data_IF_277091596564
#
_entry.id   IF_277091596564
#
_cell.length_a   1.000
_cell.length_b   1.000
_cell.length_c   1.000
_cell.angle_alpha   90.00
_cell.angle_beta   90.00
_cell.angle_gamma   90.00
#
_symmetry.space_group_name_H-M   'P 1'
#
loop_
_entity.id
_entity.type
_entity.pdbx_description
1 polymer ?
#
# COMPACT_ATOMS: atom_id res chain seq x y z
N UNK A 1 -54.57 14.62 -18.41
CA UNK A 1 -53.29 13.51 -18.43
C UNK A 1 -52.29 13.69 -20.35
N UNK A 2 -53.21 13.48 -21.23
CA UNK A 2 -52.61 14.10 -22.83
C UNK A 2 -51.33 14.76 -22.37
N UNK A 3 -51.55 15.82 -21.76
CA UNK A 3 -50.47 16.95 -21.98
C UNK A 3 -48.97 16.68 -21.25
N UNK A 4 -49.26 16.00 -19.79
CA UNK A 4 -48.03 15.64 -19.10
C UNK A 4 -47.46 14.46 -19.41
N UNK A 5 -47.91 13.17 -20.58
CA UNK A 5 -47.53 12.20 -21.62
C UNK A 5 -45.90 12.73 -22.41
N UNK A 6 -47.09 14.00 -22.82
CA UNK A 6 -46.12 14.78 -24.13
C UNK A 6 -44.71 15.48 -23.72
N UNK A 7 -44.85 16.10 -22.38
CA UNK A 7 -43.90 16.98 -21.81
C UNK A 7 -42.84 15.88 -21.44
N UNK A 8 -43.38 14.64 -20.70
CA UNK A 8 -41.95 13.46 -20.56
C UNK A 8 -41.14 13.26 -21.25
N UNK A 9 -42.43 12.97 -22.57
CA UNK A 9 -41.49 12.02 -23.67
C UNK A 9 -40.60 13.28 -24.56
N UNK A 10 -41.47 14.59 -24.08
CA UNK A 10 -39.91 16.10 -24.66
C UNK A 10 -38.80 15.85 -23.82
N UNK A 11 -38.98 15.90 -22.39
CA UNK A 11 -37.98 15.57 -21.40
C UNK A 11 -36.83 14.34 -21.70
N UNK A 12 -37.84 13.24 -21.95
CA UNK A 12 -36.35 12.46 -22.71
C UNK A 12 -36.02 11.92 -23.62
N UNK A 13 -36.57 12.72 -24.29
CA UNK A 13 -36.10 12.83 -25.80
C UNK A 13 -34.68 14.38 -25.75
N UNK A 14 -35.21 14.64 -24.61
CA UNK A 14 -33.96 16.07 -24.20
C UNK A 14 -32.75 15.29 -23.48
N UNK A 15 -33.16 14.59 -22.28
CA UNK A 15 -31.86 13.43 -21.77
C UNK A 15 -31.54 12.59 -22.46
N UNK A 16 -32.11 12.00 -22.96
CA UNK A 16 -31.11 11.27 -24.41
C UNK A 16 -30.45 11.66 -25.28
N UNK A 17 -30.64 12.79 -25.75
CA UNK A 17 -29.95 13.34 -26.63
C UNK A 17 -28.49 13.97 -25.83
N UNK A 18 -28.68 14.75 -24.16
CA UNK A 18 -27.52 15.34 -23.67
C UNK A 18 -27.11 14.14 -23.06
N UNK A 19 -27.31 13.17 -22.77
CA UNK A 19 -26.52 12.02 -22.57
C UNK A 19 -25.57 11.57 -23.42
N UNK A 20 -26.09 11.14 -24.53
CA UNK A 20 -25.71 10.60 -26.01
C UNK A 20 -24.75 11.82 -26.15
N UNK A 21 -24.40 12.97 -26.28
CA UNK A 21 -23.49 13.97 -26.18
C UNK A 21 -22.62 13.86 -25.64
N UNK A 22 -23.09 14.04 -24.16
CA UNK A 22 -21.64 14.12 -23.24
C UNK A 22 -21.20 12.57 -23.23
N UNK A 23 -21.72 11.47 -23.20
CA UNK A 23 -21.31 9.94 -23.63
C UNK A 23 -20.18 9.69 -24.82
N UNK A 24 -20.10 10.64 -25.96
CA UNK A 24 -19.95 10.67 -27.41
C UNK A 24 -18.47 11.76 -26.56
N UNK A 25 -18.98 12.83 -26.31
CA UNK A 25 -17.73 13.24 -25.99
C UNK A 25 -16.67 12.83 -24.78
N UNK A 26 -17.13 12.23 -23.64
CA UNK A 26 -16.19 11.69 -23.30
C UNK A 26 -15.78 10.47 -24.25
N UNK A 27 -16.32 9.52 -24.64
CA UNK A 27 -15.92 8.41 -25.81
C UNK A 27 -15.00 9.11 -26.71
N UNK A 28 -14.81 10.35 -27.43
CA UNK A 28 -13.86 10.68 -27.78
C UNK A 28 -12.39 11.47 -26.98
N UNK A 29 -12.63 12.02 -26.08
CA UNK A 29 -11.50 12.01 -24.82
C UNK A 29 -11.09 10.72 -24.49
N UNK A 30 -11.70 9.84 -24.30
CA UNK A 30 -11.02 7.91 -23.71
C UNK A 30 -10.27 7.82 -24.84
N UNK A 31 -11.28 8.33 -26.19
CA UNK A 31 -9.89 7.79 -27.30
C UNK A 31 -8.62 8.61 -27.46
N UNK A 32 -8.72 9.60 -27.17
CA UNK A 32 -7.61 10.60 -27.28
C UNK A 32 -6.56 10.05 -26.40
N UNK A 33 -7.56 9.82 -25.27
CA UNK A 33 -6.14 9.43 -23.65
C UNK A 33 -6.08 7.99 -24.17
N UNK A 34 -6.70 7.28 -24.98
CA UNK A 34 -6.46 5.60 -25.51
C UNK A 34 -5.41 5.96 -26.51
N UNK A 35 -5.38 7.04 -27.59
CA UNK A 35 -4.32 7.09 -28.64
C UNK A 35 -2.95 7.67 -28.31
N UNK A 36 -3.02 9.03 -27.24
CA UNK A 36 -2.01 9.37 -27.21
C UNK A 36 -1.33 8.36 -26.57
N UNK A 37 -0.11 8.13 -26.82
CA UNK A 37 1.05 6.93 -26.22
C UNK A 37 1.59 8.01 -24.97
N UNK A 38 1.55 7.15 -24.39
CA UNK A 38 2.19 7.62 -22.73
C UNK A 38 3.70 8.60 -22.95
N UNK A 39 3.15 9.71 -22.17
CA UNK A 39 3.94 10.89 -22.24
C UNK A 39 5.61 10.21 -21.69
N UNK A 40 6.58 9.89 -22.78
CA UNK A 40 7.57 9.37 -22.56
C UNK A 40 8.36 10.35 -22.77
N UNK A 41 9.32 11.06 -21.66
CA UNK A 41 10.08 12.24 -21.59
C UNK A 41 11.70 11.65 -21.98
N UNK A 42 12.12 12.14 -23.01
CA UNK A 42 12.93 11.38 -23.98
C UNK A 42 13.99 12.57 -24.15
N UNK A 43 13.54 13.85 -23.45
CA UNK A 43 14.44 15.00 -23.33
C UNK A 43 15.72 14.58 -22.48
N UNK A 44 17.23 14.97 -23.70
CA UNK A 44 18.36 14.79 -22.82
C UNK A 44 18.74 16.54 -22.58
N UNK A 45 18.47 16.82 -21.18
CA UNK A 45 19.32 17.50 -20.80
C UNK A 45 20.83 18.36 -21.19
N UNK A 46 21.27 19.71 -21.66
CA UNK A 46 22.76 19.89 -21.82
C UNK A 46 23.09 19.71 -20.11
N UNK A 47 24.49 19.87 -19.91
CA UNK A 47 25.12 19.86 -18.65
C UNK A 47 24.81 21.02 -17.72
N UNK A 48 24.99 20.88 -16.18
CA UNK A 48 24.29 21.66 -15.15
C UNK A 48 24.35 23.08 -15.34
N UNK A 49 26.15 23.40 -16.30
CA UNK A 49 26.72 25.02 -16.12
C UNK A 49 26.09 25.09 -17.38
N UNK A 50 25.72 24.95 -18.88
CA UNK A 50 25.38 25.01 -19.55
C UNK A 50 23.84 25.98 -19.41
N UNK A 51 22.94 24.41 -18.63
CA UNK A 51 21.64 25.08 -18.12
C UNK A 51 21.54 26.32 -17.16
N UNK A 52 22.50 26.68 -16.28
CA UNK A 52 22.53 27.90 -15.36
C UNK A 52 22.66 29.02 -16.08
N UNK A 53 23.71 28.73 -17.53
CA UNK A 53 23.93 29.85 -18.63
C UNK A 53 22.98 30.04 -18.99
N UNK A 54 22.25 29.33 -19.84
CA UNK A 54 20.82 29.82 -20.46
C UNK A 54 19.86 30.00 -19.39
N UNK A 55 19.55 29.59 -18.43
CA UNK A 55 18.53 30.51 -17.34
C UNK A 55 18.95 31.94 -17.22
N UNK A 56 20.10 32.02 -17.37
CA UNK A 56 20.10 33.73 -17.31
C UNK A 56 19.92 34.06 -15.43
N UNK A 57 20.69 33.29 -15.19
CA UNK A 57 20.53 33.76 -13.42
C UNK A 57 19.01 33.40 -12.81
N UNK A 58 17.88 33.00 -13.77
CA UNK A 58 16.29 32.52 -13.26
C UNK A 58 16.95 31.02 -13.07
N UNK A 59 17.69 30.67 -11.98
CA UNK A 59 17.51 28.82 -12.26
C UNK A 59 16.84 28.21 -10.96
N UNK A 60 16.04 29.24 -10.19
CA UNK A 60 14.90 28.53 -9.45
C UNK A 60 13.75 28.67 -10.92
N UNK A 61 13.21 29.43 -11.32
CA UNK A 61 12.79 29.29 -12.60
C UNK A 61 12.80 28.63 -13.35
N UNK A 62 13.45 28.12 -13.88
CA UNK A 62 13.99 27.10 -14.85
C UNK A 62 13.95 26.05 -14.20
N UNK A 63 14.27 25.54 -13.26
CA UNK A 63 13.54 24.42 -12.09
C UNK A 63 12.63 24.00 -12.22
N UNK A 64 11.57 25.33 -11.62
CA UNK A 64 10.11 24.94 -11.66
C UNK A 64 9.30 24.58 -12.76
N UNK A 65 10.05 25.06 -14.17
CA UNK A 65 9.42 24.42 -15.15
C UNK A 65 10.24 22.68 -15.49
N UNK A 66 10.87 22.54 -15.04
CA UNK A 66 11.85 21.29 -15.01
C UNK A 66 11.06 20.57 -14.17
N UNK A 67 10.50 20.96 -13.21
CA UNK A 67 9.74 20.24 -12.17
C UNK A 67 8.42 19.73 -12.70
N UNK A 68 7.77 20.72 -13.29
CA UNK A 68 6.53 20.42 -13.69
C UNK A 68 6.73 19.65 -14.67
N UNK A 69 7.51 19.46 -15.91
CA UNK A 69 7.91 18.33 -16.33
C UNK A 69 7.97 17.22 -16.08
N UNK A 70 9.09 16.80 -14.69
CA UNK A 70 9.26 15.71 -14.04
C UNK A 70 8.28 15.34 -13.98
N UNK A 71 7.43 16.67 -13.20
CA UNK A 71 5.86 15.68 -12.65
C UNK A 71 4.76 14.72 -14.00
N UNK A 72 4.69 15.89 -14.97
CA UNK A 72 4.54 15.01 -15.98
C UNK A 72 4.83 13.71 -16.63
N UNK A 73 6.45 13.66 -16.83
CA UNK A 73 6.64 12.87 -17.61
C UNK A 73 6.23 11.20 -16.04
N UNK A 74 6.55 11.56 -14.87
CA UNK A 74 6.28 10.15 -13.86
C UNK A 74 4.61 10.02 -13.94
N UNK A 75 3.82 11.09 -14.43
CA UNK A 75 2.50 11.44 -14.00
C UNK A 75 1.84 10.23 -15.93
N UNK A 76 2.58 10.08 -16.95
CA UNK A 76 2.48 9.39 -18.00
C UNK A 76 2.21 8.09 -17.88
N UNK A 77 0.88 7.63 -18.46
CA UNK A 77 0.49 6.19 -18.12
C UNK A 77 1.21 4.92 -18.79
N UNK A 78 2.14 4.56 -18.08
CA UNK A 78 2.78 3.39 -18.50
C UNK A 78 3.91 3.03 -18.01
N UNK A 79 3.74 2.34 -16.28
CA UNK A 79 4.92 2.35 -15.75
C UNK A 79 5.36 0.79 -15.80
N UNK A 80 4.86 0.29 -16.69
CA UNK A 80 5.42 -0.88 -16.85
C UNK A 80 6.87 -1.03 -18.20
N UNK A 81 8.18 -1.49 -17.88
CA UNK A 81 9.01 -1.38 -18.54
C UNK A 81 9.42 0.06 -19.49
N UNK A 82 9.35 0.94 -18.45
CA UNK A 82 10.18 2.81 -19.10
C UNK A 82 11.65 2.79 -18.40
N UNK A 83 12.64 3.72 -19.32
CA UNK A 83 13.84 3.91 -19.17
C UNK A 83 13.13 4.61 -17.85
N UNK A 84 14.15 4.84 -16.55
CA UNK A 84 13.99 5.99 -15.88
C UNK A 84 15.02 7.12 -15.85
N UNK A 85 15.97 6.87 -16.66
CA UNK A 85 17.23 7.35 -16.87
C UNK A 85 16.97 9.09 -17.00
N UNK A 86 15.90 9.22 -18.09
CA UNK A 86 15.84 10.69 -18.34
C UNK A 86 14.61 11.53 -17.58
N UNK A 87 14.04 10.31 -16.46
CA UNK A 87 13.60 10.87 -14.99
C UNK A 87 14.72 11.61 -14.33
N UNK A 88 15.34 10.42 -13.69
CA UNK A 88 16.47 10.76 -12.92
C UNK A 88 17.50 11.90 -13.45
N UNK A 89 17.68 12.44 -14.76
CA UNK A 89 18.38 13.62 -15.38
C UNK A 89 17.55 14.30 -14.98
N UNK A 90 16.47 14.56 -15.09
CA UNK A 90 15.20 15.66 -14.66
C UNK A 90 15.61 16.21 -13.06
N UNK A 91 15.50 15.32 -12.04
CA UNK A 91 15.69 15.43 -10.95
C UNK A 91 17.05 15.82 -10.63
N UNK A 92 18.44 15.20 -11.10
CA UNK A 92 19.60 15.57 -10.96
C UNK A 92 19.78 17.11 -11.49
N UNK A 93 19.26 17.39 -12.50
CA UNK A 93 19.35 18.64 -13.26
C UNK A 93 18.49 19.81 -12.20
N UNK A 94 17.55 19.95 -12.23
CA UNK A 94 16.97 20.69 -11.14
C UNK A 94 17.73 20.17 -9.64
N UNK A 95 18.10 19.60 -8.85
CA UNK A 95 18.88 20.27 -8.26
C UNK A 95 19.93 20.88 -7.67
N UNK A 96 20.91 20.54 -9.29
CA UNK A 96 21.87 21.36 -9.43
C UNK A 96 21.58 22.74 -9.83
N UNK A 97 19.98 23.10 -10.58
CA UNK A 97 19.76 24.36 -10.58
C UNK A 97 19.28 25.19 -9.20
N UNK A 98 18.54 24.57 -8.48
CA UNK A 98 17.69 24.46 -7.04
C UNK A 98 18.34 23.59 -6.01
N UNK A 99 19.47 24.30 -5.58
CA UNK A 99 20.23 22.89 -4.58
C UNK A 99 18.87 22.70 -3.90
N UNK A 100 18.45 24.15 -2.95
CA UNK A 100 17.25 24.18 -1.66
C UNK A 100 16.37 23.21 -2.45
N UNK A 101 15.99 22.52 -3.14
CA UNK A 101 14.68 22.31 -3.31
C UNK A 101 14.49 20.75 -2.87
N UNK A 102 14.30 20.63 -1.40
CA UNK A 102 13.83 19.67 -0.90
C UNK A 102 12.95 18.58 -1.58
N UNK A 103 12.13 19.13 -1.60
CA UNK A 103 11.14 18.07 -2.48
C UNK A 103 11.60 17.15 -4.37
N UNK A 104 12.44 17.95 -4.41
CA UNK A 104 13.05 17.41 -5.52
C UNK A 104 13.94 16.23 -5.41
N UNK A 105 14.60 16.47 -3.84
CA UNK A 105 15.30 14.66 -3.52
C UNK A 105 14.83 13.86 -3.17
N UNK A 106 13.59 14.48 -2.11
CA UNK A 106 12.44 13.68 -1.83
C UNK A 106 11.27 12.78 -2.54
N UNK A 107 10.75 13.40 -3.12
CA UNK A 107 9.54 12.76 -4.74
C UNK A 107 10.90 11.79 -5.27
N UNK A 108 11.92 12.92 -6.18
CA UNK A 108 12.79 12.22 -6.90
C UNK A 108 13.48 10.64 -6.36
N UNK A 109 13.81 10.54 -5.08
CA UNK A 109 13.72 9.06 -4.34
C UNK A 109 12.56 8.49 -4.89
N UNK A 110 11.72 8.94 -3.95
CA UNK A 110 10.32 8.08 -4.29
C UNK A 110 10.21 7.69 -5.37
N UNK A 111 9.63 8.27 -6.70
CA UNK A 111 9.90 8.19 -7.96
C UNK A 111 11.20 7.10 -8.76
N UNK A 112 12.50 7.51 -8.60
CA UNK A 112 13.30 6.58 -8.79
C UNK A 112 13.49 5.77 -7.89
N UNK A 113 14.05 5.72 -7.09
CA UNK A 113 13.97 4.45 -6.18
C UNK A 113 12.36 3.63 -5.97
N UNK A 114 11.24 3.88 -5.30
CA UNK A 114 9.94 3.42 -4.64
C UNK A 114 9.83 2.72 -6.26
N UNK A 115 9.28 3.54 -7.19
CA UNK A 115 8.49 3.01 -8.25
C UNK A 115 9.58 2.49 -9.37
N UNK A 116 10.49 3.32 -9.52
CA UNK A 116 11.55 2.93 -10.60
C UNK A 116 12.23 1.53 -9.99
N UNK A 117 12.04 0.65 -9.12
CA UNK A 117 13.48 -0.25 -8.72
C UNK A 117 14.61 0.44 -9.04
N UNK A 118 14.82 1.57 -8.81
CA UNK A 118 16.74 1.97 -8.92
C UNK A 118 16.76 2.96 -7.22
N UNK A 119 16.57 1.82 -6.32
CA UNK A 119 16.84 1.93 -4.84
C UNK A 119 17.75 3.26 -4.67
N UNK A 120 19.72 2.41 -5.23
CA UNK A 120 20.55 3.49 -5.68
C UNK A 120 20.98 4.67 -6.08
N UNK A 121 19.71 4.62 -6.85
CA UNK A 121 20.02 6.07 -7.51
C UNK A 121 19.22 6.60 -6.76
N UNK A 122 18.39 6.99 -6.50
CA UNK A 122 17.32 7.40 -5.55
C UNK A 122 18.02 7.78 -3.72
N UNK A 123 18.59 7.17 -3.49
CA UNK A 123 19.78 7.26 -2.31
C UNK A 123 20.54 8.23 -2.80
N UNK A 124 21.14 8.05 -4.60
CA UNK A 124 21.84 9.02 -4.83
C UNK A 124 21.29 10.71 -4.84
N UNK A 125 20.49 11.11 -5.26
CA UNK A 125 19.39 11.73 -5.07
C UNK A 125 19.53 12.39 -3.24
N UNK A 126 18.82 11.47 -2.83
CA UNK A 126 19.02 11.49 -1.53
C UNK A 126 20.68 12.26 -0.65
N UNK A 127 21.59 11.59 -0.52
CA UNK A 127 22.84 12.23 -0.67
C UNK A 127 23.39 13.10 -0.77
N UNK A 128 23.20 13.29 -2.40
CA UNK A 128 23.22 14.84 -2.93
C UNK A 128 22.61 16.37 -2.23
N UNK A 129 21.33 15.47 -1.63
CA UNK A 129 20.68 16.76 -1.23
C UNK A 129 20.83 17.11 0.62
N UNK A 130 21.31 16.04 1.38
CA UNK A 130 22.22 15.97 2.52
C UNK A 130 22.99 16.70 2.89
N UNK A 131 23.72 16.78 2.05
CA UNK A 131 24.90 18.19 2.24
C UNK A 131 24.92 19.50 1.86
N UNK A 132 23.42 19.62 1.12
CA UNK A 132 23.41 21.10 0.71
C UNK A 132 23.17 21.74 1.89
N UNK A 133 24.02 23.30 1.87
CA UNK A 133 23.86 24.18 2.38
C UNK A 133 22.42 24.58 2.99
N UNK A 134 21.87 24.82 2.11
CA UNK A 134 20.04 25.33 2.42
C UNK A 134 19.23 23.88 3.35
N UNK A 135 19.95 22.58 3.13
CA UNK A 135 18.98 21.45 3.92
C UNK A 135 20.06 21.28 4.87
N UNK A 136 20.59 21.65 5.32
CA UNK A 136 21.59 21.35 6.39
C UNK A 136 20.89 21.13 7.77
N UNK A 137 19.90 22.10 7.59
CA UNK A 137 18.78 21.97 9.34
C UNK A 137 17.80 20.88 9.22
N UNK A 138 17.66 20.12 7.73
CA UNK A 138 16.46 19.66 7.42
C UNK A 138 16.51 18.41 8.16
N UNK A 139 15.43 17.60 8.41
CA UNK A 139 15.42 16.11 9.09
C UNK A 139 15.25 15.04 7.77
N UNK A 140 14.09 15.57 7.07
CA UNK A 140 12.71 14.68 6.35
C UNK A 140 13.90 14.34 5.04
N UNK A 141 15.18 15.01 4.53
CA UNK A 141 15.83 14.38 3.30
C UNK A 141 16.57 12.87 4.16
N UNK A 142 17.45 12.77 5.24
CA UNK A 142 17.99 11.95 5.96
C UNK A 142 17.04 11.55 6.56
N UNK A 143 15.83 11.02 6.53
CA UNK A 143 14.61 10.52 7.06
C UNK A 143 14.68 9.57 6.37
N UNK A 144 14.27 10.27 5.10
CA UNK A 144 13.62 9.05 3.94
C UNK A 144 15.07 8.50 3.37
N UNK A 145 16.06 9.09 3.25
CA UNK A 145 17.29 7.68 3.41
C UNK A 145 16.92 6.72 4.42
N UNK A 146 17.36 6.82 5.59
CA UNK A 146 16.81 6.17 6.68
C UNK A 146 15.76 5.34 6.01
N UNK A 147 14.47 5.57 5.78
CA UNK A 147 13.44 4.79 5.13
C UNK A 147 13.67 3.87 4.08
N UNK A 148 14.25 4.33 3.31
CA UNK A 148 14.38 3.66 1.87
C UNK A 148 15.70 2.36 2.36
N UNK A 149 16.57 2.64 2.58
CA UNK A 149 17.19 1.66 3.41
C UNK A 149 16.96 0.54 4.17
N UNK A 150 16.33 0.80 4.99
CA UNK A 150 15.79 -0.10 5.81
C UNK A 150 14.31 -0.83 5.14
N UNK A 151 13.95 -0.27 4.38
CA UNK A 151 12.49 -0.81 4.02
C UNK A 151 12.65 -1.54 2.86
N UNK A 152 13.10 -0.93 1.79
CA UNK A 152 13.30 -1.58 0.24
C UNK A 152 14.11 -2.09 0.30
N UNK A 153 15.69 -1.70 1.03
CA UNK A 153 17.24 -2.71 0.60
C UNK A 153 17.16 -3.24 1.88
N UNK A 154 16.17 -3.33 3.10
CA UNK A 154 17.12 -4.19 4.13
C UNK A 154 18.01 -4.12 4.75
N UNK A 155 18.88 -2.80 4.07
CA UNK A 155 20.02 -1.96 4.55
C UNK A 155 20.46 -1.78 6.13
N UNK A 156 20.22 -2.36 7.10
CA UNK A 156 19.95 -1.89 8.51
C UNK A 156 20.93 -0.80 9.13
N UNK A 157 22.78 -1.18 8.29
CA UNK A 157 22.93 -0.53 9.26
C UNK A 157 23.36 1.03 8.08
N UNK A 158 22.71 1.04 6.83
CA UNK A 158 22.69 2.21 6.01
C UNK A 158 21.72 2.67 6.56
N UNK A 159 20.45 2.18 7.02
CA UNK A 159 19.62 3.17 7.63
C UNK A 159 19.95 3.93 9.07
N UNK A 160 20.89 2.73 9.78
CA UNK A 160 21.33 3.77 11.14
C UNK A 160 21.78 4.85 10.70
N UNK A 161 22.98 4.55 9.76
CA UNK A 161 23.63 5.94 9.49
C UNK A 161 23.01 7.23 8.81
N UNK A 162 21.73 7.27 8.11
CA UNK A 162 20.70 8.55 7.71
C UNK A 162 20.02 8.28 9.07
N UNK A 163 19.38 7.86 9.92
CA UNK A 163 18.85 7.81 11.26
C UNK A 163 19.63 8.84 12.24
N UNK A 164 20.35 8.52 12.84
CA UNK A 164 21.40 9.29 13.42
C UNK A 164 21.80 10.79 12.82
N UNK A 165 21.61 11.01 11.30
CA UNK A 165 21.76 12.34 10.75
C UNK A 165 20.91 12.95 10.90
N UNK A 166 19.52 12.15 10.89
CA UNK A 166 18.38 12.93 11.01
C UNK A 166 17.93 13.16 12.38
N UNK A 167 17.85 12.25 13.29
CA UNK A 167 17.50 12.59 14.65
C UNK A 167 19.07 14.31 15.30
N UNK A 168 19.82 13.86 14.56
CA UNK A 168 20.81 15.41 14.91
C UNK A 168 20.48 16.77 13.93
N UNK A 169 19.34 16.63 13.23
CA UNK A 169 18.95 18.06 12.80
C UNK A 169 18.33 18.44 13.09
N UNK A 170 18.25 19.94 13.50
CA UNK A 170 17.87 21.41 14.30
C UNK A 170 16.19 21.22 14.11
N UNK A 171 15.51 20.78 13.05
CA UNK A 171 14.29 20.65 12.97
C UNK A 171 13.34 19.31 13.28
N UNK A 172 14.60 18.38 13.56
CA UNK A 172 13.94 16.94 13.81
C UNK A 172 12.77 16.84 14.96
N UNK A 173 11.55 16.75 14.91
CA UNK A 173 10.57 16.50 15.69
C UNK A 173 10.67 15.33 16.40
N UNK A 174 10.35 15.58 18.04
CA UNK A 174 10.70 14.71 18.75
C UNK A 174 9.95 12.74 18.59
N UNK A 175 9.16 12.29 17.22
CA UNK A 175 9.10 11.39 17.19
C UNK A 175 10.16 10.64 16.06
N UNK A 176 11.08 11.76 15.57
CA UNK A 176 12.37 10.95 14.60
C UNK A 176 13.16 10.04 15.81
N UNK A 177 14.01 10.33 16.69
CA UNK A 177 14.35 9.68 17.86
C UNK A 177 14.25 8.59 18.18
N UNK A 178 12.94 8.14 18.30
CA UNK A 178 12.11 7.23 18.87
C UNK A 178 12.15 6.34 17.69
N UNK A 179 11.73 6.96 16.19
CA UNK A 179 11.70 6.03 15.15
C UNK A 179 13.32 4.89 14.79
N UNK A 180 14.33 5.88 14.93
CA UNK A 180 15.54 5.72 14.73
C UNK A 180 15.93 4.48 16.03
N UNK A 181 15.72 4.86 17.24
CA UNK A 181 15.65 3.48 18.49
C UNK A 181 14.97 2.47 17.80
N UNK A 182 13.87 2.26 17.00
CA UNK A 182 13.26 1.24 16.51
C UNK A 182 13.64 0.43 15.47
N UNK A 183 14.95 1.21 14.80
CA UNK A 183 15.56 0.23 14.11
C UNK A 183 16.17 -0.28 14.46
N UNK A 184 16.98 -0.95 15.52
CA UNK A 184 17.62 -2.02 15.94
C UNK A 184 16.43 -2.96 16.12
N UNK A 185 15.35 -2.98 16.24
CA UNK A 185 14.19 -4.10 16.51
C UNK A 185 13.51 -4.36 15.12
N UNK A 186 13.62 -5.74 15.10
CA UNK A 186 13.45 -6.28 13.81
C UNK A 186 11.95 -5.39 13.65
N UNK A 187 11.28 -5.43 14.45
CA UNK A 187 9.82 -4.64 13.87
C UNK A 187 9.52 -3.02 13.66
N UNK A 188 10.98 -2.47 14.01
CA UNK A 188 10.88 -1.40 13.47
C UNK A 188 10.72 -0.95 11.93
N UNK A 189 10.69 -1.75 11.36
CA UNK A 189 10.39 -1.26 9.93
C UNK A 189 9.48 -1.38 9.54
N UNK A 190 8.19 -1.56 10.02
CA UNK A 190 6.81 -1.62 9.97
C UNK A 190 6.60 -0.22 10.77
N UNK A 191 7.09 0.10 11.84
CA UNK A 191 6.57 1.09 12.54
C UNK A 191 7.54 2.80 11.78
N UNK A 192 8.49 2.75 10.98
CA UNK A 192 8.54 3.59 10.10
C UNK A 192 7.72 3.70 9.13
N UNK A 193 7.82 2.63 8.51
CA UNK A 193 6.70 2.49 7.36
C UNK A 193 4.77 3.05 7.76
N UNK A 194 4.44 2.59 8.74
CA UNK A 194 3.28 2.63 8.95
C UNK A 194 3.09 4.39 9.44
N UNK A 195 4.24 5.21 10.21
CA UNK A 195 3.92 6.77 10.59
C UNK A 195 4.80 7.38 9.05
N UNK A 196 5.06 7.01 8.39
CA UNK A 196 5.19 7.61 6.88
C UNK A 196 3.30 7.72 6.28
N UNK A 197 3.15 6.51 6.40
CA UNK A 197 1.57 6.85 5.53
C UNK A 197 0.32 7.05 6.64
N UNK A 198 0.88 7.44 7.95
CA UNK A 198 0.51 7.95 8.74
C UNK A 198 0.41 9.78 8.48
N UNK A 199 1.84 9.90 8.15
CA UNK A 199 1.43 11.60 8.20
C UNK A 199 0.97 11.60 6.59
N UNK A 200 1.48 11.22 5.26
CA UNK A 200 0.13 10.70 4.18
C UNK A 200 -1.43 11.30 4.52
N UNK A 201 -2.04 9.97 5.74
CA UNK A 201 -3.23 10.25 5.58
C UNK A 201 -3.82 11.10 6.19
N UNK A 202 -2.69 11.56 7.08
CA UNK A 202 -3.19 12.82 7.98
C UNK A 202 -3.08 14.17 7.63
N UNK A 203 -2.01 14.62 6.17
CA UNK A 203 -1.89 15.59 5.09
C UNK A 203 -3.09 15.24 3.66
N UNK A 204 -3.68 13.94 3.67
CA UNK A 204 -4.93 13.58 2.53
C UNK A 204 -6.33 14.58 3.59
N UNK A 205 -6.23 13.97 5.26
CA UNK A 205 -7.37 14.64 5.30
C UNK A 205 -7.51 16.11 5.89
N UNK A 206 -6.16 16.64 6.19
CA UNK A 206 -6.06 18.11 6.13
C UNK A 206 -6.33 18.69 4.98
N UNK A 207 -6.09 18.03 3.59
CA UNK A 207 -6.33 18.87 2.54
C UNK A 207 -7.88 17.86 2.07
N UNK A 208 -8.88 17.35 2.77
CA UNK A 208 -10.15 17.18 2.49
C UNK A 208 -10.44 16.08 1.22
N UNK A 209 -8.90 15.26 0.88
CA UNK A 209 -8.75 14.72 -0.53
C UNK A 209 -9.20 13.39 -0.41
N UNK A 210 -10.52 12.78 -0.62
CA UNK A 210 -11.02 11.60 -0.50
C UNK A 210 -9.82 10.36 -1.08
N UNK A 211 -9.22 10.87 -2.38
CA UNK A 211 -8.48 10.11 -3.44
C UNK A 211 -7.43 9.64 -2.79
N UNK A 212 -6.75 10.46 -2.02
CA UNK A 212 -5.54 10.74 -1.09
C UNK A 212 -5.90 9.87 -0.07
N UNK A 213 -6.74 10.34 0.37
CA UNK A 213 -7.23 9.45 1.80
C UNK A 213 -7.16 7.79 1.67
N UNK A 214 -8.20 7.43 0.58
CA UNK A 214 -8.41 5.91 0.28
C UNK A 214 -7.21 5.41 0.12
N UNK A 215 -6.10 5.81 -0.57
CA UNK A 215 -4.79 5.29 -1.25
C UNK A 215 -3.41 5.43 0.29
N UNK A 216 -3.82 6.29 0.89
CA UNK A 216 -3.08 6.74 2.25
C UNK A 216 -3.68 5.37 3.22
N UNK A 217 -4.51 5.34 3.06
CA UNK A 217 -5.08 4.12 4.50
C UNK A 217 -4.96 3.11 3.87
N UNK A 218 -5.25 2.36 2.37
CA UNK A 218 -4.35 1.18 1.76
C UNK A 218 -3.15 0.91 2.13
N UNK A 219 -2.00 2.34 2.36
CA UNK A 219 -1.07 2.06 2.23
C UNK A 219 -0.76 1.57 4.06
N UNK A 220 -1.47 2.34 5.23
CA UNK A 220 -1.74 2.05 6.48
C UNK A 220 -2.01 0.86 6.48
N UNK A 221 -2.94 0.27 6.11
CA UNK A 221 -3.78 -1.11 6.26
C UNK A 221 -2.45 -2.03 5.59
N UNK A 222 -1.98 -2.21 4.29
CA UNK A 222 -0.63 -3.21 4.37
C UNK A 222 0.54 -2.72 5.04
N UNK A 223 0.95 -2.10 5.87
CA UNK A 223 1.86 -1.76 6.53
C UNK A 223 1.69 -2.73 7.99
N UNK A 224 0.71 -2.21 8.25
CA UNK A 224 -0.22 -2.86 9.52
C UNK A 224 -0.23 -4.43 9.34
N UNK A 225 -0.47 -4.56 7.89
CA UNK A 225 -0.67 -6.70 7.34
C UNK A 225 0.57 -7.13 7.61
N UNK A 226 1.68 -6.57 6.56
CA UNK A 226 2.93 -6.84 6.71
C UNK A 226 3.36 -7.19 8.34
N UNK A 227 3.06 -6.01 9.38
CA UNK A 227 3.87 -6.37 10.25
C UNK A 227 3.25 -7.58 11.32
N UNK A 228 1.96 -7.69 11.14
CA UNK A 228 0.94 -8.38 11.52
C UNK A 228 2.05 -10.28 11.22
N UNK A 229 1.78 -10.19 9.99
CA UNK A 229 2.64 -11.49 9.15
C UNK A 229 3.88 -11.82 9.38
N UNK A 230 4.56 -10.77 9.70
CA UNK A 230 5.86 -11.24 10.39
C UNK A 230 6.19 -11.05 11.55
N UNK A 231 4.94 -11.13 12.46
CA UNK A 231 4.92 -11.84 13.92
C UNK A 231 4.61 -12.93 13.84
N UNK A 232 3.51 -13.05 13.28
CA UNK A 232 3.00 -14.55 12.91
C UNK A 232 3.85 -15.35 12.06
N UNK A 233 4.52 -15.26 11.42
CA UNK A 233 5.34 -15.84 10.59
C UNK A 233 6.27 -16.42 11.75
N UNK A 234 7.27 -15.33 12.79
CA UNK A 234 7.99 -15.80 13.81
C UNK A 234 7.35 -16.63 14.63
N UNK A 235 6.03 -16.40 15.38
CA UNK A 235 5.43 -17.17 15.94
C UNK A 235 5.83 -18.86 15.07
N UNK A 236 5.27 -18.72 14.03
CA UNK A 236 5.09 -20.28 13.37
C UNK A 236 6.50 -20.92 12.96
N UNK A 237 7.78 -20.11 13.15
CA UNK A 237 8.99 -20.13 13.13
C UNK A 237 9.20 -21.27 14.36
N UNK A 238 8.71 -20.22 15.59
CA UNK A 238 9.25 -20.68 17.08
C UNK A 238 8.04 -21.73 17.44
N UNK A 239 6.99 -22.50 16.69
CA UNK A 239 5.89 -23.22 16.94
C UNK A 239 7.08 -24.57 15.91
N UNK A 240 7.16 -24.42 15.35
CA UNK A 240 7.82 -25.61 14.13
C UNK A 240 8.71 -25.77 14.87
N UNK A 241 10.13 -25.12 15.36
CA UNK A 241 10.91 -25.07 15.93
C UNK A 241 10.58 -25.86 17.66
N UNK A 242 9.80 -25.75 17.72
CA UNK A 242 9.50 -26.55 19.69
C UNK A 242 8.70 -27.73 18.89
N UNK A 243 7.63 -27.74 18.83
CA UNK A 243 7.22 -28.84 18.34
C UNK A 243 7.29 -30.17 17.06
N UNK A 244 8.52 -29.59 16.68
CA UNK A 244 8.96 -30.17 15.52
C UNK A 244 7.82 -30.53 13.78
N UNK A 245 7.12 -29.98 14.34
CA UNK A 245 5.73 -30.05 13.75
C UNK A 245 5.28 -29.15 12.84
N UNK A 246 4.58 -28.64 11.79
CA UNK A 246 3.40 -27.83 11.60
C UNK A 246 1.96 -27.43 11.82
N UNK A 247 1.94 -26.29 12.31
CA UNK A 247 0.36 -26.15 13.28
C UNK A 247 -0.05 -26.44 11.91
N UNK A 248 -1.45 -26.69 12.35
CA UNK A 248 -2.58 -27.45 11.91
C UNK A 248 -3.70 -25.93 11.92
N UNK A 249 -3.78 -24.77 12.49
CA UNK A 249 -4.75 -23.93 12.55
C UNK A 249 -3.90 -22.64 12.85
N UNK A 250 -4.66 -21.22 12.92
CA UNK A 250 -3.45 -19.86 13.01
C UNK A 250 -3.67 -20.17 14.67
N UNK A 251 -4.77 -20.78 15.13
CA UNK A 251 -5.07 -20.62 16.77
C UNK A 251 -3.68 -21.21 17.48
N UNK A 252 -3.02 -22.22 16.94
CA UNK A 252 -2.00 -23.00 17.51
C UNK A 252 -0.88 -21.91 17.84
N UNK A 253 -1.00 -20.72 16.77
CA UNK A 253 0.53 -19.84 17.08
C UNK A 253 -0.01 -19.02 18.47
N UNK A 254 -1.25 -18.81 18.66
CA UNK A 254 -1.60 -17.84 19.83
C UNK A 254 -0.62 -17.73 20.97
N UNK A 255 -0.50 -18.66 21.46
CA UNK A 255 0.28 -19.40 22.61
C UNK A 255 1.75 -19.01 22.43
N UNK A 256 2.55 -18.67 21.51
CA UNK A 256 4.16 -18.34 20.87
C UNK A 256 4.40 -17.51 21.56
N UNK A 257 6.01 -17.20 21.94
CA UNK A 257 6.42 -15.85 22.01
C UNK A 257 6.50 -15.13 21.61
N UNK A 258 6.64 -15.44 20.32
CA UNK A 258 6.60 -13.82 19.36
C UNK A 258 5.00 -13.14 19.73
N UNK A 259 3.98 -13.72 19.97
CA UNK A 259 2.93 -13.20 20.15
C UNK A 259 2.55 -13.04 21.60
N UNK A 260 3.25 -12.51 22.69
CA UNK A 260 3.15 -12.63 24.10
C UNK A 260 3.51 -11.25 23.96
N UNK A 261 2.70 -9.78 24.90
CA UNK A 261 2.91 -8.63 24.55
C UNK A 261 3.92 -7.76 23.59
N UNK A 262 3.36 -8.61 22.50
CA UNK A 262 3.90 -7.76 21.33
C UNK A 262 3.16 -6.12 21.22
N UNK A 263 3.72 -5.21 20.60
CA UNK A 263 3.04 -4.10 20.21
C UNK A 263 2.80 -4.02 18.62
N UNK A 264 1.31 -3.18 18.34
CA UNK A 264 1.38 -3.42 16.83
C UNK A 264 0.03 -1.54 17.01
N UNK A 265 0.45 -1.53 15.73
CA UNK A 265 -0.95 -0.21 15.19
C UNK A 265 -1.78 -1.44 14.78
N UNK A 266 -3.33 -0.57 15.79
CA UNK A 266 -4.39 -1.09 15.39
C UNK A 266 -5.04 -0.17 14.44
N UNK A 267 -5.84 -0.79 13.15
CA UNK A 267 -6.52 0.24 11.95
C UNK A 267 -7.67 0.96 12.74
N UNK A 268 -8.33 0.24 13.44
CA UNK A 268 -9.83 0.28 14.05
C UNK A 268 -9.65 1.62 15.18
N UNK A 269 -8.54 1.42 15.91
CA UNK A 269 -8.09 2.13 16.62
C UNK A 269 -7.74 3.94 15.89
N UNK A 270 -7.22 3.77 15.25
CA UNK A 270 -6.53 4.85 14.11
C UNK A 270 -7.74 5.72 13.92
N UNK A 271 -8.94 5.31 13.33
CA UNK A 271 -9.78 5.34 12.96
C UNK A 271 -10.39 6.60 13.76
N UNK A 272 -10.78 5.55 14.97
CA UNK A 272 -11.50 5.92 16.34
C UNK A 272 -10.68 7.39 16.79
N UNK A 273 -9.68 7.63 16.34
CA UNK A 273 -8.64 8.59 17.15
C UNK A 273 -8.76 10.05 16.05
N UNK A 274 -8.74 9.52 14.66
CA UNK A 274 -9.26 10.71 13.51
C UNK A 274 -10.65 11.10 14.12
N UNK A 275 -11.42 10.56 14.05
CA UNK A 275 -13.00 10.97 13.77
C UNK A 275 -12.94 11.99 15.25
N UNK A 276 -12.60 11.48 16.21
CA UNK A 276 -12.58 11.79 17.67
C UNK A 276 -11.80 13.35 17.66
N UNK A 277 -10.91 13.57 16.80
CA UNK A 277 -10.09 14.47 16.60
C UNK A 277 -10.61 15.56 15.61
N UNK A 278 -11.59 15.38 14.50
CA UNK A 278 -12.09 15.61 13.39
C UNK A 278 -13.18 16.13 14.07
N UNK A 279 -14.10 16.00 15.19
CA UNK A 279 -15.25 16.27 15.66
C UNK A 279 -14.46 17.51 16.14
N UNK A 280 -13.73 17.20 17.23
CA UNK A 280 -12.75 18.84 18.21
C UNK A 280 -12.67 19.41 17.35
N UNK A 281 -11.78 19.35 16.20
CA UNK A 281 -11.89 20.50 15.46
C UNK A 281 -12.78 20.89 14.24
N UNK A 282 -13.73 20.80 14.85
CA UNK A 282 -15.54 20.77 13.78
C UNK A 282 -15.14 20.66 12.27
N UNK A 283 -14.55 19.56 12.30
CA UNK A 283 -13.95 19.13 10.81
C UNK A 283 -15.43 17.91 9.89
N UNK A 284 -15.37 18.03 8.85
CA UNK A 284 -15.84 16.56 8.56
C UNK A 284 -15.51 15.61 8.63
N UNK A 285 -16.51 14.53 9.01
CA UNK A 285 -15.70 12.84 9.36
C UNK A 285 -15.20 12.05 7.71
N UNK A 286 -14.44 10.85 8.51
CA UNK A 286 -13.86 10.47 7.26
C UNK A 286 -15.31 10.10 6.22
N UNK A 287 -14.90 10.05 4.76
CA UNK A 287 -16.06 9.13 4.49
C UNK A 287 -16.46 8.09 4.45
N UNK A 288 -17.34 7.63 4.27
CA UNK A 288 -17.93 6.37 5.17
C UNK A 288 -17.23 5.39 3.68
N UNK A 289 -17.28 5.72 2.30
CA UNK A 289 -16.41 4.99 1.10
C UNK A 289 -15.04 4.39 1.47
N UNK A 290 -14.59 5.14 2.27
CA UNK A 290 -12.91 4.83 3.09
C UNK A 290 -13.17 3.80 4.30
N UNK A 291 -13.98 3.81 4.71
CA UNK A 291 -14.30 3.13 5.64
C UNK A 291 -14.95 1.50 5.55
N UNK A 292 -15.70 1.18 4.45
CA UNK A 292 -16.30 0.58 3.89
C UNK A 292 -14.98 -0.87 3.82
N UNK A 293 -14.25 -0.39 3.96
CA UNK A 293 -12.38 -1.75 3.64
C UNK A 293 -11.87 -2.01 5.03
N UNK A 294 -12.49 -1.88 6.18
CA UNK A 294 -11.25 -1.36 7.22
C UNK A 294 -12.50 -2.14 8.08
N UNK A 295 -11.54 -2.76 9.50
CA UNK A 295 -11.94 -3.21 10.95
C UNK A 295 -13.07 -1.87 11.63
N UNK A 296 -14.13 -1.55 11.92
CA UNK A 296 -14.40 -0.22 12.01
C UNK A 296 -14.15 -0.36 13.54
N UNK A 297 -14.24 0.93 14.29
CA UNK A 297 -13.91 1.11 15.68
C UNK A 297 -15.22 0.50 16.35
N UNK A 298 -14.50 0.18 17.62
CA UNK A 298 -15.82 -0.32 18.63
C UNK A 298 -16.36 0.99 19.21
N UNK A 299 -17.14 0.95 20.02
CA UNK A 299 -18.26 2.04 20.38
C UNK A 299 -17.33 2.65 22.08
N UNK A 300 -16.59 1.46 22.13
CA UNK A 300 -15.92 1.90 23.51
C UNK A 300 -14.53 3.11 23.02
N UNK A 301 -13.80 2.17 21.69
CA UNK A 301 -12.70 3.40 21.24
C UNK A 301 -13.26 4.80 20.68
N UNK A 302 -14.27 4.84 20.01
CA UNK A 302 -15.18 5.78 19.60
C UNK A 302 -15.69 7.24 20.98
N UNK A 303 -15.90 6.32 22.38
CA UNK A 303 -16.35 7.29 22.95
C UNK A 303 -15.28 7.47 24.30
N UNK A 304 -13.17 7.05 23.74
CA UNK A 304 -12.68 6.76 24.60
C UNK A 304 -12.53 8.62 25.35
N UNK A 305 -11.65 9.43 25.50
CA UNK A 305 -11.27 10.85 26.05
C UNK A 305 -9.96 10.61 24.97
N UNK A 306 -10.05 11.61 24.68
CA UNK A 306 -8.89 12.47 24.06
C UNK A 306 -7.87 13.44 24.91
N UNK A 307 -6.96 13.52 24.60
CA UNK A 307 -5.79 14.60 25.10
C UNK A 307 -6.18 15.61 24.94
N UNK A 308 -5.89 16.77 25.91
CA UNK A 308 -6.17 18.28 24.96
C UNK A 308 -4.70 18.45 24.32
N UNK A 309 -5.00 18.92 23.32
CA UNK A 309 -4.22 19.76 22.19
C UNK A 309 -4.38 21.15 21.87
N UNK A 310 -4.70 22.08 23.06
CA UNK A 310 -4.70 23.67 22.68
C UNK A 310 -4.04 24.41 21.68
N UNK A 311 -3.43 23.88 21.56
CA UNK A 311 -1.92 24.44 20.59
C UNK A 311 -2.14 24.16 18.79
N UNK A 312 -2.85 23.08 18.54
CA UNK A 312 -3.15 22.44 17.41
C UNK A 312 -3.83 22.45 16.34
N UNK A 313 -4.05 22.94 15.32
CA UNK A 313 -5.19 23.22 14.67
C UNK A 313 -5.26 22.45 13.32
N UNK A 314 -4.57 21.69 13.07
CA UNK A 314 -4.62 20.50 12.05
C UNK A 314 -4.62 19.26 12.32
N UNK A 315 -4.78 18.15 11.52
CA UNK A 315 -4.50 16.70 11.55
C UNK A 315 -3.27 16.54 11.83
N UNK A 316 -2.51 17.05 11.14
CA UNK A 316 -1.15 16.62 10.80
C UNK A 316 -0.38 16.81 11.70
N UNK A 317 -0.61 17.82 12.92
CA UNK A 317 0.28 18.22 13.85
C UNK A 317 -0.14 17.27 15.00
N UNK A 318 -1.59 16.63 15.20
CA UNK A 318 -1.53 15.17 15.55
C UNK A 318 -1.09 14.04 15.23
N UNK A 319 -0.10 13.92 14.33
CA UNK A 319 0.18 12.69 14.06
C UNK A 319 1.31 12.34 15.20
N UNK A 320 2.17 12.46 15.99
CA UNK A 320 2.63 12.04 17.32
C UNK A 320 1.79 11.37 18.38
N UNK A 321 0.75 12.24 18.85
CA UNK A 321 -0.10 11.76 19.83
C UNK A 321 -1.24 10.54 18.86
N UNK A 322 -1.75 11.09 17.57
CA UNK A 322 -2.60 10.17 17.05
C UNK A 322 -1.41 8.50 16.96
N UNK A 323 -0.38 8.46 16.23
CA UNK A 323 0.84 7.46 16.55
C UNK A 323 0.78 6.72 17.88
N UNK A 324 0.94 7.49 18.84
CA UNK A 324 1.37 6.87 20.13
C UNK A 324 0.05 6.17 20.54
N UNK A 325 -1.26 6.67 20.56
CA UNK A 325 -2.68 6.19 20.94
C UNK A 325 -2.78 4.96 19.89
N UNK A 326 -2.63 4.78 18.85
CA UNK A 326 -2.89 3.85 18.02
C UNK A 326 -2.21 2.42 18.18
N UNK A 327 -1.20 2.69 18.81
CA UNK A 327 -0.18 1.65 19.15
C UNK A 327 -0.67 1.01 20.45
N UNK A 328 -0.94 -0.36 20.35
CA UNK A 328 -1.65 -1.21 21.42
C UNK A 328 -0.75 -2.38 21.78
N UNK A 329 -0.54 -2.83 23.17
CA UNK A 329 0.19 -3.83 23.66
C UNK A 329 -1.24 -4.91 23.68
N UNK A 330 -0.78 -6.19 23.07
CA UNK A 330 -1.19 -7.22 23.15
C UNK A 330 -0.75 -8.55 23.08
N UNK A 331 -1.81 -9.83 23.26
CA UNK A 331 -1.43 -11.09 23.46
C UNK A 331 -2.47 -11.68 22.40
N UNK A 332 -1.41 -12.94 21.42
CA UNK A 332 -2.01 -13.47 20.69
C UNK A 332 -2.58 -13.04 19.41
N UNK A 333 -3.42 -13.72 18.24
CA UNK A 333 -3.54 -13.62 17.09
C UNK A 333 -4.04 -11.91 16.71
N UNK A 334 -3.01 -10.96 16.35
CA UNK A 334 -3.23 -9.94 15.57
C UNK A 334 -4.69 -9.79 14.87
N UNK A 335 -5.50 -8.53 15.31
CA UNK A 335 -6.24 -8.06 14.06
C UNK A 335 -5.99 -7.81 12.72
N UNK A 336 -6.66 -8.16 11.93
CA UNK A 336 -6.44 -8.42 10.43
C UNK A 336 -7.04 -6.57 10.29
N UNK A 337 -6.49 -5.79 9.63
CA UNK A 337 -6.91 -4.98 9.04
C UNK A 337 -8.01 -4.12 8.30
N UNK A 338 -8.46 -5.22 7.50
CA UNK A 338 -9.49 -5.63 6.78
C UNK A 338 -10.89 -5.83 7.02
N UNK A 339 -10.79 -5.76 8.55
CA UNK A 339 -11.93 -6.36 9.02
C UNK A 339 -12.51 -7.67 8.95
N UNK A 340 -11.45 -9.14 8.53
CA UNK A 340 -11.21 -10.40 8.66
C UNK A 340 -10.59 -10.54 9.89
N UNK A 341 -10.04 -11.76 9.53
CA UNK A 341 -9.23 -12.32 10.18
C UNK A 341 -8.05 -13.27 9.46
N UNK A 342 -6.85 -13.79 10.23
CA UNK A 342 -5.63 -14.01 9.55
C UNK A 342 -5.84 -16.02 10.34
N UNK A 343 -6.06 -16.12 8.88
CA UNK A 343 -6.18 -17.50 8.65
C UNK A 343 -4.40 -18.38 8.31
N UNK A 344 -4.76 -19.46 8.16
CA UNK A 344 -3.48 -20.54 7.49
C UNK A 344 -3.56 -21.47 6.05
N UNK A 345 -3.35 -20.26 4.92
CA UNK A 345 -3.10 -21.55 3.73
C UNK A 345 -2.29 -22.47 4.05
N UNK A 346 -3.62 -23.72 4.28
CA UNK A 346 -2.65 -25.06 4.01
C UNK A 346 -2.00 -25.61 2.72
N UNK A 347 -2.54 -24.66 1.66
CA UNK A 347 -1.90 -25.05 0.11
C UNK A 347 -0.31 -24.87 0.23
N UNK A 348 0.09 -23.80 1.27
CA UNK A 348 1.56 -23.04 1.26
C UNK A 348 1.83 -23.85 2.23
N UNK A 349 1.52 -24.52 3.38
CA UNK A 349 2.22 -24.71 4.49
C UNK A 349 3.18 -26.01 4.17
N UNK A 350 4.29 -26.08 4.16
CA UNK A 350 5.24 -27.05 4.43
C UNK A 350 5.91 -26.75 3.05
N UNK A 351 5.62 -26.06 1.74
CA UNK A 351 6.68 -25.19 0.90
C UNK A 351 7.77 -25.12 1.06
N UNK A 352 8.81 -25.48 1.07
CA UNK A 352 10.55 -25.14 1.05
C UNK A 352 10.72 -23.64 0.85
N UNK A 353 12.12 -22.92 1.14
CA UNK A 353 11.67 -21.02 1.24
C UNK A 353 12.42 -20.15 0.57
N UNK A 354 12.38 -18.90 0.23
CA UNK A 354 12.83 -18.06 0.05
C UNK A 354 12.17 -16.41 0.07
N UNK A 355 10.64 -16.75 -1.15
CA UNK A 355 10.38 -15.54 -0.85
C UNK A 355 8.65 -15.61 -0.47
N UNK A 356 8.57 -16.79 -0.63
CA UNK A 356 6.46 -16.95 -0.91
C UNK A 356 5.68 -17.09 1.03
N UNK A 357 6.44 -17.31 1.64
CA UNK A 357 6.46 -17.34 3.32
C UNK A 357 5.33 -16.30 3.42
N UNK A 358 5.47 -15.12 2.85
CA UNK A 358 4.15 -14.15 3.82
C UNK A 358 3.26 -14.46 3.46
N UNK A 359 2.90 -15.82 2.15
CA UNK A 359 1.47 -16.03 1.59
C UNK A 359 0.90 -16.86 2.25
N UNK A 360 1.92 -17.97 3.37
CA UNK A 360 0.82 -18.63 4.66
C UNK A 360 0.34 -18.58 5.30
N UNK A 361 0.37 -17.13 5.62
CA UNK A 361 -0.49 -17.04 6.41
C UNK A 361 -1.64 -15.30 5.67
N UNK A 362 -2.33 -15.26 5.53
CA UNK A 362 -3.04 -14.59 4.66
C UNK A 362 -4.79 -14.49 5.37
N UNK A 363 -5.34 -12.97 4.75
CA UNK A 363 -6.76 -12.77 5.30
C UNK A 363 -7.90 -13.77 4.68
N UNK A 364 -8.50 -14.07 5.73
CA UNK A 364 -9.62 -15.43 5.17
C UNK A 364 -10.35 -14.72 4.20
N UNK A 365 -10.30 -13.24 3.80
CA UNK A 365 -11.10 -13.31 2.57
C UNK A 365 -10.49 -13.53 1.38
N UNK A 366 -8.86 -13.01 1.74
CA UNK A 366 -7.73 -13.55 0.48
C UNK A 366 -7.84 -15.01 0.41
N UNK A 367 -8.05 -15.87 1.09
CA UNK A 367 -7.83 -17.31 1.24
C UNK A 367 -9.57 -17.90 0.51
N UNK A 368 -10.40 -17.11 0.37
CA UNK A 368 -11.77 -17.45 -0.44
C UNK A 368 -11.11 -16.84 -1.35
N UNK A 369 -10.86 -15.85 -1.77
CA UNK A 369 -11.07 -14.97 -3.11
C UNK A 369 -10.36 -16.24 -3.67
N UNK A 370 -9.18 -16.62 -3.71
CA UNK A 370 -8.11 -17.72 -3.86
C UNK A 370 -8.55 -18.89 -4.33
N UNK A 371 -9.42 -19.47 -3.47
CA UNK A 371 -10.01 -20.84 -3.62
C UNK A 371 -11.63 -20.40 -4.28
N UNK A 372 -12.02 -19.54 -4.61
CA UNK A 372 -13.03 -18.82 -5.70
C UNK A 372 -12.33 -19.28 -7.34
N UNK A 373 -11.43 -18.51 -7.23
CA UNK A 373 -10.56 -18.73 -8.64
C UNK A 373 -10.47 -19.89 -8.76
N UNK A 374 -9.81 -20.94 -8.14
CA UNK A 374 -8.69 -22.06 -8.03
C UNK A 374 -10.10 -22.96 -8.55
N UNK A 375 -11.34 -22.94 -7.83
CA UNK A 375 -12.34 -23.74 -8.34
C UNK A 375 -12.83 -23.45 -9.51
N UNK A 376 -13.08 -21.86 -9.71
CA UNK A 376 -13.69 -22.05 -11.13
C UNK A 376 -12.50 -21.95 -12.23
N UNK A 377 -11.60 -22.05 -12.05
CA UNK A 377 -10.43 -22.58 -12.99
C UNK A 377 -10.64 -24.09 -13.14
N UNK A 378 -10.48 -24.99 -12.09
CA UNK A 378 -10.75 -26.14 -12.06
C UNK A 378 -12.20 -26.86 -12.70
N UNK A 379 -13.09 -26.16 -12.85
CA UNK A 379 -14.29 -26.14 -13.72
C UNK A 379 -14.15 -26.23 -14.65
N UNK A 380 -13.63 -24.79 -15.58
CA UNK A 380 -13.50 -24.43 -16.21
C UNK A 380 -12.60 -25.93 -17.24
N UNK A 381 -11.56 -26.16 -16.57
CA UNK A 381 -10.59 -27.36 -17.16
C UNK A 381 -11.25 -28.90 -17.08
N UNK A 382 -12.39 -29.31 -16.20
CA UNK A 382 -13.25 -30.03 -16.07
C UNK A 382 -14.02 -30.05 -17.33
N UNK A 383 -14.48 -28.86 -17.65
CA UNK A 383 -15.61 -28.78 -18.90
C UNK A 383 -15.10 -29.07 -20.08
N UNK A 384 -13.65 -28.67 -20.17
CA UNK A 384 -12.57 -28.79 -21.26
C UNK A 384 -12.63 -30.32 -21.64
N UNK A 385 -11.98 -31.02 -20.63
CA UNK A 385 -12.22 -32.15 -20.79
C UNK A 385 -13.19 -33.13 -21.20
N UNK A 386 -14.24 -32.43 -20.58
CA UNK A 386 -15.36 -33.20 -21.01
C UNK A 386 -15.77 -33.10 -22.89
N UNK A 387 -15.54 -31.88 -22.59
CA UNK A 387 -15.65 -32.06 -24.52
C UNK A 387 -14.52 -32.86 -25.23
N UNK A 388 -13.63 -33.26 -25.02
CA UNK A 388 -12.68 -33.98 -25.49
C UNK A 388 -12.88 -35.18 -25.14
N UNK A 389 -13.41 -35.98 -23.80
CA UNK A 389 -13.54 -37.41 -23.99
C UNK A 389 -15.28 -37.84 -24.82
N UNK A 390 -16.37 -36.95 -24.62
CA UNK A 390 -17.61 -36.98 -25.00
C UNK A 390 -18.17 -37.49 -23.79
N UNK A 391 -17.68 -37.48 -22.90
CA UNK A 391 -18.38 -37.82 -21.12
C UNK A 391 -17.90 -36.77 -20.13
N UNK A 392 -18.54 -37.19 -19.24
CA UNK A 392 -17.78 -36.72 -17.61
C UNK A 392 -16.73 -37.65 -17.75
N UNK A 393 -15.21 -36.88 -16.88
CA UNK A 393 -14.39 -37.33 -16.74
C UNK A 393 -14.41 -38.15 -15.33
N UNK A 394 -14.14 -39.53 -15.05
CA UNK A 394 -14.84 -40.62 -13.96
C UNK A 394 -13.38 -40.27 -12.96
N UNK A 395 -12.76 -39.46 -12.96
CA UNK A 395 -11.94 -38.71 -11.59
C UNK A 395 -10.92 -37.71 -12.10
N UNK A 396 -10.25 -36.64 -11.25
CA UNK A 396 -9.90 -35.86 -11.19
C UNK A 396 -8.31 -36.09 -12.11
N UNK A 397 -8.21 -37.06 -11.59
CA UNK A 397 -6.89 -37.53 -12.54
C UNK A 397 -7.06 -37.94 -14.15
N UNK A 398 -8.09 -38.14 -14.81
CA UNK A 398 -8.72 -38.07 -16.20
C UNK A 398 -8.37 -36.52 -16.58
N UNK A 399 -8.64 -35.30 -15.33
CA UNK A 399 -8.68 -34.14 -15.89
C UNK A 399 -6.79 -33.57 -15.51
N UNK A 400 -6.70 -34.07 -14.86
CA UNK A 400 -5.42 -33.10 -14.27
C UNK A 400 -3.75 -34.14 -14.74
N UNK A 401 -4.06 -35.27 -15.56
CA UNK A 401 -2.84 -36.12 -15.14
C UNK A 401 -2.35 -36.67 -14.13
N UNK A 402 -2.27 -36.19 -13.09
CA UNK A 402 -2.05 -36.25 -11.61
C UNK A 402 -3.00 -36.78 -10.68
N UNK A 403 -3.01 -37.34 -9.52
CA UNK A 403 -3.84 -37.03 -8.34
C UNK A 403 -3.62 -35.74 -7.84
N UNK A 404 -4.88 -35.19 -7.24
CA UNK A 404 -4.57 -34.14 -6.35
C UNK A 404 -4.34 -34.15 -5.20
N UNK A 405 -2.61 -33.81 -5.12
CA UNK A 405 -2.20 -34.08 -3.62
C UNK A 405 -2.66 -32.95 -2.68
N UNK A 406 -3.01 -31.97 -3.26
CA UNK A 406 -3.27 -30.72 -2.57
C UNK A 406 -4.27 -30.72 -2.11
N UNK A 407 -4.36 -30.33 -0.88
CA UNK A 407 -4.87 -29.65 0.59
C UNK A 407 -5.86 -28.43 0.25
N UNK A 408 -7.09 -28.09 0.55
CA UNK A 408 -7.76 -27.11 0.18
C UNK A 408 -7.11 -26.07 1.07
N UNK A 409 -7.41 -24.55 0.60
CA UNK A 409 -6.35 -23.50 1.49
C UNK A 409 -6.87 -23.33 2.56
N UNK A 410 -8.32 -23.86 3.32
CA UNK A 410 -8.47 -23.95 4.60
C UNK A 410 -8.46 -25.61 5.09
N UNK A 411 -7.39 -25.86 4.80
CA UNK A 411 -7.52 -27.39 5.15
C UNK A 411 -8.20 -28.56 4.90
N UNK A 412 -9.23 -28.03 4.13
CA UNK A 412 -10.13 -29.75 3.77
C UNK A 412 -9.54 -30.45 2.53
N UNK A 413 -10.75 -30.93 1.57
CA UNK A 413 -10.28 -31.99 0.52
C UNK A 413 -11.57 -31.20 -0.57
N UNK A 414 -11.00 -31.58 -1.50
CA UNK A 414 -11.64 -31.51 -2.90
C UNK A 414 -12.37 -32.26 -3.53
N UNK A 415 -13.85 -32.12 -3.49
CA UNK A 415 -14.78 -33.12 -3.54
C UNK A 415 -15.31 -32.90 -5.02
N UNK A 416 -15.07 -34.24 -5.70
CA UNK A 416 -15.88 -34.12 -7.49
C UNK A 416 -16.86 -35.06 -7.27
N UNK A 417 -17.88 -34.76 -8.24
CA UNK A 417 -18.63 -35.59 -8.60
C UNK A 417 -18.30 -36.17 -10.11
N UNK A 418 -18.27 -37.50 -10.68
CA UNK A 418 -18.15 -38.33 -11.86
C UNK A 418 -19.29 -38.35 -12.57
N UNK A 419 -20.61 -38.24 -11.70
CA UNK A 419 -21.83 -38.36 -12.67
C UNK A 419 -21.98 -37.11 -13.05
N UNK A 420 -21.94 -35.82 -12.31
CA UNK A 420 -22.34 -34.03 -12.65
C UNK A 420 -21.04 -33.79 -13.15
N UNK A 421 -20.17 -34.09 -13.17
CA UNK A 421 -18.69 -33.16 -13.11
C UNK A 421 -18.73 -31.90 -12.06
N UNK A 422 -19.38 -32.01 -10.85
CA UNK A 422 -19.40 -30.80 -10.45
C UNK A 422 -18.10 -30.94 -9.27
N UNK A 423 -16.85 -30.53 -9.46
CA UNK A 423 -16.13 -29.85 -8.45
C UNK A 423 -16.72 -28.86 -7.32
N UNK A 424 -16.37 -29.26 -5.66
CA UNK A 424 -17.06 -28.54 -4.50
C UNK A 424 -15.52 -28.45 -3.51
N UNK A 425 -15.78 -27.42 -2.57
CA UNK A 425 -14.65 -27.38 -1.34
C UNK A 425 -15.81 -28.05 -0.56
N UNK A 426 -14.67 -28.67 0.65
CA UNK A 426 -15.30 -29.09 1.89
C UNK A 426 -15.44 -27.95 2.62
N UNK A 427 -14.53 -27.41 2.77
CA UNK A 427 -13.48 -26.10 3.89
C UNK A 427 -15.18 -25.03 3.56
N UNK A 428 -15.23 -24.73 1.74
CA UNK A 428 -16.25 -24.06 1.68
C UNK A 428 -17.64 -23.95 0.44
N UNK A 429 -18.26 -25.22 0.89
CA UNK A 429 -19.35 -25.71 0.05
C UNK A 429 -20.50 -24.42 -0.39
N UNK A 430 -20.10 -23.16 -0.47
CA UNK A 430 -20.92 -22.29 -0.72
C UNK A 430 -20.37 -21.90 -2.10
N UNK A 431 -18.81 -22.07 -2.43
CA UNK A 431 -18.05 -21.34 -3.55
C UNK A 431 -18.63 -22.05 -5.06
#
# INVERSE_FOLDING_TARGET
MRGSIIRTLILWIFFLGFFGYAVSIQHEELKKVRSNQPFEDNLRLPSSEVLKLTALRYDMVAADLLWIRSIQSFGGRGMTNRDWRPVYDLFDKITDLDPGFEQCYTFGNMVIGDEGGRQKEGLGLINKGMFQFSLLRQYRIPFEGMYVANWQMKDVDKARWYGRIARKRADSPDWVPRIVAYLEVQSGAYYIGFDRFLNNFLLAVDANDIGLQSIALNKLKESVDKWNKSLLNKALDEYTSSTGRLPSRIEDLATMPALKNYEVAEISRLVALCERYLQKLSRPELSDDILTSITLPTQAQMNAPIEDTTNTRNMLGLQNLIFRQCLVKRSGIPEEPNGSHYVLNGTLLGTKPTDERLEVIASENGVREYLQNLLYAFRATIDKRKKELGRTPESLREVFYCDPVTTEPFGGKFQYDPKTGNLRSTSAPDL
#
